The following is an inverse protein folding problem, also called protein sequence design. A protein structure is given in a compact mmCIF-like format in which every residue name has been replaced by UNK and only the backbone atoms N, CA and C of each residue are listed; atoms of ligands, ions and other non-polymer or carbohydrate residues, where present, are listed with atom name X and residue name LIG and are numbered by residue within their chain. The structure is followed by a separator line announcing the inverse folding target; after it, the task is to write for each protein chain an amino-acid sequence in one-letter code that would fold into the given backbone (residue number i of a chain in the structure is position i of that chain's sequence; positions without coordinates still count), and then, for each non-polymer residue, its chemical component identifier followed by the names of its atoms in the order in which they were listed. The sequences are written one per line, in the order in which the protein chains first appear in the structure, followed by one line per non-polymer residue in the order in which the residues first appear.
data_IF_335779081079
#
_entry.id   IF_335779081079
#
_cell.length_a   1.000
_cell.length_b   1.000
_cell.length_c   1.000
_cell.angle_alpha   90.00
_cell.angle_beta   90.00
_cell.angle_gamma   90.00
#
_symmetry.space_group_name_H-M   'P 1'
#
loop_
_entity.id
_entity.type
_entity.pdbx_description
1 polymer ?
#
# COMPACT_ATOMS: atom_id res chain seq x y z
N UNK A 1 -51.45 -0.16 -66.79
CA UNK A 1 -51.62 0.42 -65.18
C UNK A 1 -49.99 0.73 -64.52
N UNK A 2 -49.71 1.90 -64.80
CA UNK A 2 -48.54 2.22 -64.05
C UNK A 2 -48.84 2.66 -63.31
N UNK A 3 -47.78 1.81 -62.31
CA UNK A 3 -47.66 2.16 -60.68
C UNK A 3 -46.84 3.10 -60.52
N UNK A 4 -46.59 4.24 -59.66
CA UNK A 4 -45.52 5.37 -59.81
C UNK A 4 -44.62 5.31 -58.59
N UNK A 5 -43.45 5.18 -59.04
CA UNK A 5 -42.31 5.56 -58.46
C UNK A 5 -41.73 6.02 -56.86
N UNK A 6 -42.01 5.26 -55.98
CA UNK A 6 -41.43 6.33 -54.86
C UNK A 6 -40.34 6.76 -55.09
N UNK A 7 -40.28 8.23 -54.78
CA UNK A 7 -39.40 8.96 -54.44
C UNK A 7 -38.16 8.51 -52.69
N UNK A 8 -37.09 7.89 -53.10
CA UNK A 8 -36.25 7.89 -52.07
C UNK A 8 -35.71 8.89 -51.22
N UNK A 9 -36.63 10.06 -50.25
CA UNK A 9 -36.02 11.03 -49.62
C UNK A 9 -34.69 10.23 -48.95
N UNK A 10 -33.64 10.45 -49.51
CA UNK A 10 -32.47 10.46 -48.74
C UNK A 10 -32.45 11.70 -47.76
N UNK A 11 -32.11 11.11 -46.40
CA UNK A 11 -31.53 11.40 -45.07
C UNK A 11 -30.44 12.35 -46.13
N UNK A 12 -30.25 13.99 -44.92
CA UNK A 12 -29.16 14.70 -45.10
C UNK A 12 -28.44 13.98 -44.51
N UNK A 13 -27.01 13.02 -44.86
CA UNK A 13 -25.92 13.15 -43.68
C UNK A 13 -24.77 14.17 -43.80
N UNK A 14 -25.54 15.57 -42.98
CA UNK A 14 -24.32 16.20 -42.85
C UNK A 14 -24.64 17.21 -41.86
N UNK A 15 -23.95 16.63 -40.55
CA UNK A 15 -23.49 17.48 -39.38
C UNK A 15 -23.04 18.63 -39.37
N UNK A 16 -22.59 19.17 -40.31
CA UNK A 16 -21.31 20.22 -40.63
C UNK A 16 -21.38 21.29 -41.88
N UNK A 17 -22.86 21.27 -42.16
CA UNK A 17 -23.97 22.31 -43.08
C UNK A 17 -23.67 23.55 -41.73
N UNK A 18 -22.41 24.52 -42.87
CA UNK A 18 -22.70 25.85 -42.58
C UNK A 18 -24.39 26.48 -42.53
N UNK A 19 -24.80 27.05 -41.47
CA UNK A 19 -26.00 28.01 -42.14
C UNK A 19 -25.40 29.07 -43.07
N UNK A 20 -26.05 28.74 -43.75
CA UNK A 20 -26.18 29.52 -45.12
C UNK A 20 -26.08 31.36 -45.66
N UNK A 21 -26.51 31.66 -43.85
CA UNK A 21 -26.80 33.04 -43.96
C UNK A 21 -26.22 33.83 -42.53
N UNK A 22 -25.00 33.20 -42.53
CA UNK A 22 -24.03 34.03 -41.55
C UNK A 22 -22.91 34.75 -41.95
N UNK A 23 -23.15 36.16 -41.21
CA UNK A 23 -22.03 37.34 -41.44
C UNK A 23 -20.74 36.95 -41.26
N UNK A 24 -19.47 37.72 -42.74
CA UNK A 24 -18.50 37.57 -41.90
C UNK A 24 -17.60 37.41 -40.85
N UNK A 25 -18.42 38.28 -39.95
CA UNK A 25 -17.60 38.21 -38.96
C UNK A 25 -18.51 37.15 -37.90
N UNK A 26 -19.63 36.65 -38.16
CA UNK A 26 -20.03 35.50 -36.89
C UNK A 26 -19.18 33.87 -37.73
N UNK A 27 -19.10 34.37 -39.30
CA UNK A 27 -18.09 33.41 -39.51
C UNK A 27 -16.75 33.04 -39.32
N UNK A 28 -16.26 34.48 -38.91
CA UNK A 28 -14.92 34.26 -38.25
C UNK A 28 -14.77 33.80 -36.96
N UNK A 29 -15.77 34.54 -35.95
CA UNK A 29 -16.43 33.55 -34.56
C UNK A 29 -16.37 32.54 -34.43
N UNK A 30 -17.05 31.95 -35.01
CA UNK A 30 -17.45 30.30 -35.70
C UNK A 30 -16.24 29.77 -35.48
N UNK A 31 -15.24 30.51 -36.85
CA UNK A 31 -14.25 29.60 -37.14
C UNK A 31 -13.03 29.77 -35.72
N UNK A 32 -13.03 30.65 -35.07
CA UNK A 32 -12.35 30.74 -33.74
C UNK A 32 -12.26 30.03 -32.82
N UNK A 33 -14.32 29.62 -32.91
CA UNK A 33 -14.74 28.69 -31.88
C UNK A 33 -14.64 27.51 -31.95
N UNK A 34 -15.05 27.04 -33.44
CA UNK A 34 -15.09 25.95 -33.80
C UNK A 34 -13.22 25.25 -34.78
N UNK A 35 -12.91 26.18 -34.88
CA UNK A 35 -10.86 25.48 -34.95
C UNK A 35 -10.03 25.26 -33.47
N UNK A 36 -9.72 24.41 -34.33
CA UNK A 36 -9.16 23.31 -33.03
C UNK A 36 -8.21 24.20 -32.45
N UNK A 37 -8.85 24.70 -31.18
CA UNK A 37 -7.93 25.48 -30.37
C UNK A 37 -7.02 24.94 -29.87
N UNK A 38 -5.69 25.64 -29.43
CA UNK A 38 -4.48 24.68 -28.77
C UNK A 38 -5.08 23.81 -27.45
N UNK A 39 -6.62 24.54 -26.94
CA UNK A 39 -6.96 23.64 -25.35
C UNK A 39 -7.70 22.53 -26.03
N UNK A 40 -8.30 22.57 -27.59
CA UNK A 40 -8.90 21.19 -28.54
C UNK A 40 -7.88 19.96 -28.68
N UNK A 41 -6.84 20.35 -29.03
CA UNK A 41 -5.65 19.85 -29.11
C UNK A 41 -5.05 19.50 -28.19
N UNK A 42 -5.46 20.09 -27.32
CA UNK A 42 -4.36 19.35 -25.45
C UNK A 42 -5.09 18.66 -24.88
N UNK A 43 -6.55 18.94 -25.03
CA UNK A 43 -7.76 17.88 -24.70
C UNK A 43 -7.31 16.54 -25.48
N UNK A 44 -7.45 16.60 -26.68
CA UNK A 44 -7.51 14.99 -27.39
C UNK A 44 -5.90 14.69 -27.43
N UNK A 45 -5.37 15.32 -26.98
CA UNK A 45 -3.85 14.75 -26.43
C UNK A 45 -3.88 13.90 -25.59
N UNK A 46 -4.67 14.56 -24.35
CA UNK A 46 -4.72 14.16 -22.94
C UNK A 46 -5.68 12.25 -23.23
N UNK A 47 -7.17 12.65 -24.19
CA UNK A 47 -8.00 11.48 -23.96
C UNK A 47 -7.47 10.45 -24.72
N UNK A 48 -6.51 10.80 -25.71
CA UNK A 48 -5.59 9.92 -26.13
C UNK A 48 -4.44 9.15 -25.94
N UNK A 49 -3.75 9.83 -24.92
CA UNK A 49 -2.99 9.10 -23.88
C UNK A 49 -3.65 9.19 -22.36
N UNK A 50 -4.59 9.08 -22.30
CA UNK A 50 -5.44 8.67 -20.58
C UNK A 50 -4.93 7.47 -19.81
N UNK A 51 -4.52 6.74 -20.70
CA UNK A 51 -3.13 5.36 -19.78
C UNK A 51 -2.06 5.81 -19.18
N UNK A 52 -1.36 7.24 -20.04
CA UNK A 52 -0.06 7.82 -19.74
C UNK A 52 -0.57 8.12 -18.15
N UNK A 53 -1.53 9.43 -18.27
CA UNK A 53 -1.70 9.93 -16.86
C UNK A 53 -1.94 9.02 -15.72
N UNK A 54 -2.75 7.66 -16.55
CA UNK A 54 -2.89 7.13 -15.00
C UNK A 54 -1.50 6.01 -15.23
N UNK A 55 -0.59 6.07 -15.29
CA UNK A 55 0.34 5.45 -15.57
C UNK A 55 1.10 6.24 -14.61
N UNK A 56 1.79 7.54 -15.27
CA UNK A 56 2.22 8.29 -14.45
C UNK A 56 1.70 8.62 -12.60
N UNK A 57 0.30 8.97 -12.55
CA UNK A 57 -0.20 9.02 -11.38
C UNK A 57 0.16 7.99 -10.70
N UNK A 58 0.23 6.41 -11.11
CA UNK A 58 0.50 5.45 -10.01
C UNK A 58 1.83 5.47 -9.60
N UNK A 59 2.68 5.75 -10.43
CA UNK A 59 4.54 5.71 -10.28
C UNK A 59 4.55 7.26 -9.23
N UNK A 60 3.92 7.92 -9.56
CA UNK A 60 4.03 9.13 -8.26
C UNK A 60 3.78 8.89 -7.24
N UNK A 61 2.44 8.48 -6.60
CA UNK A 61 1.94 7.73 -5.91
C UNK A 61 2.98 6.32 -4.98
N UNK A 62 3.45 5.64 -5.94
CA UNK A 62 4.08 4.77 -5.85
C UNK A 62 5.73 4.75 -5.01
N UNK A 63 6.52 5.94 -5.85
CA UNK A 63 7.54 6.67 -5.36
C UNK A 63 7.16 7.30 -3.55
N UNK A 64 6.06 8.33 -3.98
CA UNK A 64 5.35 8.57 -2.87
C UNK A 64 5.37 7.64 -1.25
N UNK A 65 5.16 6.67 -2.00
CA UNK A 65 4.83 5.47 -0.52
C UNK A 65 6.67 4.70 -0.18
N UNK A 66 7.14 4.71 -1.41
CA UNK A 66 8.67 3.72 -1.18
C UNK A 66 9.48 5.34 -0.47
N UNK A 67 9.35 6.35 -0.51
CA UNK A 67 9.82 7.46 0.30
C UNK A 67 9.47 7.65 1.85
N UNK A 68 8.53 7.76 1.73
CA UNK A 68 7.69 7.57 2.98
C UNK A 68 8.05 6.64 4.08
N UNK A 69 8.12 5.17 3.36
CA UNK A 69 8.79 4.47 4.18
C UNK A 69 10.39 4.55 3.86
N UNK A 70 10.89 4.72 3.15
CA UNK A 70 12.83 4.74 3.55
C UNK A 70 12.71 6.13 4.98
N UNK A 71 12.35 6.80 4.98
CA UNK A 71 11.82 8.04 6.19
C UNK A 71 11.75 7.54 7.14
N UNK A 72 10.40 7.00 7.43
CA UNK A 72 10.13 6.05 8.34
C UNK A 72 11.33 5.53 8.52
N UNK A 73 11.76 4.38 8.04
CA UNK A 73 13.00 3.65 8.19
C UNK A 73 14.23 4.39 8.98
N UNK A 74 14.60 5.25 8.30
CA UNK A 74 15.14 6.25 8.52
C UNK A 74 15.34 6.82 9.85
N UNK A 75 14.28 7.20 10.15
CA UNK A 75 13.43 7.77 11.39
C UNK A 75 14.23 6.38 12.32
N UNK A 76 13.75 5.92 12.31
CA UNK A 76 13.58 4.34 13.20
C UNK A 76 15.63 4.35 13.98
N UNK A 77 16.01 4.05 12.11
CA UNK A 77 17.38 4.06 12.65
C UNK A 77 18.37 4.99 13.61
N UNK A 78 17.88 6.18 13.39
CA UNK A 78 18.86 7.23 13.69
C UNK A 78 18.39 7.27 15.63
N UNK A 79 17.38 6.64 15.93
CA UNK A 79 16.72 6.96 17.03
C UNK A 79 17.66 5.16 17.97
N UNK A 80 17.90 3.96 17.21
CA UNK A 80 17.96 3.02 17.97
C UNK A 80 19.17 2.62 18.63
N UNK A 81 19.30 1.92 19.57
CA UNK A 81 20.38 1.93 20.18
C UNK A 81 20.58 0.09 19.85
N UNK A 82 21.78 -0.37 20.10
CA UNK A 82 22.27 -1.35 19.63
C UNK A 82 22.22 -2.08 21.01
N UNK A 83 21.52 -3.81 21.22
CA UNK A 83 21.68 -3.85 22.71
C UNK A 83 22.83 -5.12 22.96
N UNK A 84 23.78 -4.60 23.69
CA UNK A 84 24.91 -5.52 24.17
C UNK A 84 24.68 -6.67 24.98
N UNK A 85 22.90 -6.79 25.28
CA UNK A 85 23.33 -7.87 26.38
C UNK A 85 23.19 -9.20 25.81
N UNK A 86 23.84 -10.11 26.35
CA UNK A 86 24.15 -11.21 25.32
C UNK A 86 23.48 -12.09 25.99
N UNK A 87 22.76 -12.43 26.83
CA UNK A 87 21.91 -13.04 27.34
C UNK A 87 20.04 -13.08 26.27
N UNK A 88 20.32 -11.31 26.44
CA UNK A 88 18.77 -11.49 25.05
C UNK A 88 19.21 -11.50 23.45
N UNK A 89 20.64 -11.76 22.45
CA UNK A 89 20.87 -11.94 22.25
C UNK A 89 20.85 -13.75 21.92
N UNK A 90 21.36 -14.06 22.74
CA UNK A 90 21.35 -16.01 22.76
C UNK A 90 19.60 -16.21 22.30
N UNK A 91 18.99 -15.18 23.54
CA UNK A 91 17.60 -15.73 23.24
C UNK A 91 16.75 -15.64 22.04
N UNK A 92 17.48 -14.68 21.83
CA UNK A 92 17.10 -14.18 20.17
C UNK A 92 17.12 -15.59 18.65
N UNK A 93 19.02 -15.65 19.25
CA UNK A 93 19.45 -16.97 18.31
C UNK A 93 18.01 -17.84 18.23
N UNK A 94 18.45 -18.35 19.52
CA UNK A 94 17.29 -19.90 19.96
C UNK A 94 16.35 -19.74 19.41
N UNK A 95 15.68 -18.54 19.60
CA UNK A 95 13.85 -18.12 18.88
C UNK A 95 14.10 -18.42 17.22
N UNK A 96 15.34 -17.77 16.57
CA UNK A 96 15.24 -17.47 15.10
C UNK A 96 15.70 -19.14 14.82
N UNK A 97 16.18 -19.84 15.38
CA UNK A 97 16.53 -21.26 14.59
C UNK A 97 14.90 -22.30 14.87
N UNK A 98 14.42 -21.68 16.37
CA UNK A 98 12.91 -22.48 16.67
C UNK A 98 12.10 -22.37 15.17
N UNK A 99 12.12 -20.37 14.94
CA UNK A 99 11.15 -20.55 13.44
C UNK A 99 11.83 -20.56 12.16
N UNK A 100 12.67 -21.31 12.60
CA UNK A 100 13.49 -22.23 10.88
C UNK A 100 13.72 -20.38 10.60
N UNK A 101 14.15 -19.76 11.09
CA UNK A 101 15.18 -18.12 10.23
C UNK A 101 16.56 -18.57 10.00
N UNK A 102 17.00 -18.45 9.08
CA UNK A 102 18.49 -19.00 8.63
C UNK A 102 19.37 -17.44 8.47
N UNK A 103 18.98 -16.71 8.33
CA UNK A 103 19.41 -15.33 8.62
C UNK A 103 19.64 -14.32 9.97
N UNK A 104 20.60 -14.15 9.85
CA UNK A 104 20.88 -13.48 11.58
C UNK A 104 19.99 -12.10 11.07
N UNK A 105 19.21 -12.20 12.50
CA UNK A 105 18.63 -11.47 13.25
C UNK A 105 18.77 -10.54 13.85
N UNK A 106 18.98 -8.92 13.38
CA UNK A 106 19.47 -7.83 14.76
C UNK A 106 18.16 -7.98 15.90
N UNK A 107 18.75 -7.13 16.59
CA UNK A 107 18.02 -6.76 18.19
C UNK A 107 18.15 -5.19 18.22
N UNK A 108 17.65 -4.45 18.07
CA UNK A 108 17.61 -2.52 18.92
C UNK A 108 16.28 -2.46 19.43
N UNK A 109 16.77 -0.91 20.26
CA UNK A 109 15.53 -0.54 20.99
C UNK A 109 15.87 0.76 20.67
N UNK A 110 14.38 1.18 20.25
CA UNK A 110 13.72 3.04 20.02
C UNK A 110 12.93 2.90 21.19
N UNK A 111 12.84 3.96 21.99
CA UNK A 111 11.88 4.62 22.45
C UNK A 111 11.08 5.44 22.11
N UNK A 112 11.21 5.65 20.90
CA UNK A 112 10.20 6.09 20.20
C UNK A 112 9.13 5.27 19.14
N UNK A 113 9.58 4.62 19.15
CA UNK A 113 8.23 3.25 18.97
C UNK A 113 7.14 3.30 19.82
N UNK A 114 5.96 3.20 19.60
CA UNK A 114 5.41 2.33 20.63
C UNK A 114 5.03 0.51 20.76
N UNK A 115 5.35 0.13 19.92
CA UNK A 115 5.31 -0.77 19.77
C UNK A 115 6.61 -1.79 18.91
N UNK A 116 6.32 -3.14 19.27
CA UNK A 116 7.89 -3.46 18.48
C UNK A 116 7.49 -4.16 17.07
N UNK A 117 8.81 -4.05 16.13
CA UNK A 117 8.22 -4.31 14.93
C UNK A 117 9.64 -4.89 14.39
N UNK A 118 9.11 -5.29 13.35
CA UNK A 118 10.18 -6.07 12.29
C UNK A 118 10.79 -5.31 11.29
N UNK A 119 11.86 -4.20 10.99
CA UNK A 119 12.39 -3.52 9.74
C UNK A 119 13.24 -4.75 8.91
N UNK A 120 13.85 -4.30 7.83
CA UNK A 120 14.42 -4.70 6.76
C UNK A 120 13.66 -6.31 5.84
N UNK A 121 14.65 -6.38 4.71
CA UNK A 121 13.82 -7.19 3.65
C UNK A 121 15.17 -8.36 3.81
N UNK A 122 16.28 -7.87 3.80
CA UNK A 122 17.66 -8.77 3.41
C UNK A 122 18.20 -8.68 5.19
N UNK A 123 18.35 -8.08 5.79
CA UNK A 123 18.73 -7.83 7.44
C UNK A 123 17.54 -7.38 8.08
N UNK A 124 17.02 -8.35 8.69
CA UNK A 124 16.11 -8.35 9.63
C UNK A 124 16.47 -7.46 10.85
N UNK A 125 15.59 -6.66 11.19
CA UNK A 125 15.82 -6.26 12.83
C UNK A 125 14.98 -6.07 13.55
N UNK A 126 14.90 -6.33 14.62
CA UNK A 126 13.90 -6.45 15.49
C UNK A 126 13.90 -5.41 16.46
N UNK A 127 12.75 -4.09 16.71
CA UNK A 127 12.94 -3.28 17.28
C UNK A 127 11.55 -3.11 18.11
N UNK A 128 12.70 -2.95 19.09
CA UNK A 128 11.33 -3.02 20.76
C UNK A 128 11.83 -1.64 21.11
N UNK A 129 10.62 -1.06 21.83
CA UNK A 129 10.65 -0.09 22.40
C UNK A 129 11.20 0.22 23.86
N UNK A 130 11.68 -1.08 24.63
CA UNK A 130 11.93 -0.86 25.76
C UNK A 130 12.86 -2.21 25.68
N UNK A 131 13.95 -1.86 27.13
CA UNK A 131 14.67 -3.28 27.36
C UNK A 131 14.13 -4.13 28.36
N UNK A 132 13.39 -3.56 29.26
CA UNK A 132 12.83 -3.87 30.39
C UNK A 132 11.28 -4.54 30.05
N UNK A 133 11.63 -6.10 29.15
CA UNK A 133 10.65 -5.89 28.66
C UNK A 133 10.60 -7.96 29.36
N UNK A 134 9.62 -8.36 30.06
CA UNK A 134 9.65 -9.82 30.56
C UNK A 134 10.08 -10.89 29.70
N UNK A 135 10.58 -12.24 30.21
CA UNK A 135 11.13 -12.86 29.45
C UNK A 135 9.75 -13.67 28.73
N UNK A 136 9.06 -13.69 29.02
CA UNK A 136 7.50 -14.33 28.47
C UNK A 136 7.30 -13.81 27.31
N UNK A 137 7.58 -12.36 27.95
CA UNK A 137 6.89 -11.18 26.18
C UNK A 137 7.20 -11.00 25.45
N UNK A 138 8.93 -11.13 25.49
CA UNK A 138 10.02 -11.14 24.63
C UNK A 138 9.96 -12.52 24.04
N UNK A 139 9.59 -13.04 24.58
CA UNK A 139 9.24 -14.57 23.77
C UNK A 139 8.31 -14.48 22.93
N UNK A 140 7.11 -14.22 23.22
CA UNK A 140 6.77 -14.11 22.31
C UNK A 140 6.18 -13.00 21.29
N UNK A 141 6.56 -11.89 21.64
CA UNK A 141 6.94 -10.71 21.04
C UNK A 141 7.69 -11.02 19.46
N UNK A 142 9.19 -11.28 19.82
CA UNK A 142 10.28 -12.18 19.00
C UNK A 142 9.59 -13.22 17.95
N UNK A 143 8.90 -14.45 18.33
CA UNK A 143 8.41 -14.95 17.72
C UNK A 143 7.36 -14.77 16.56
N UNK A 144 6.41 -13.73 16.47
CA UNK A 144 5.06 -12.94 16.19
C UNK A 144 6.27 -12.42 14.74
N UNK A 145 7.29 -11.71 15.44
CA UNK A 145 7.90 -10.77 14.31
C UNK A 145 8.75 -11.45 13.02
N UNK A 146 8.96 -13.00 13.88
CA UNK A 146 9.97 -14.23 13.01
C UNK A 146 8.88 -15.15 12.48
N UNK A 147 7.50 -15.01 12.71
CA UNK A 147 6.49 -15.16 11.64
C UNK A 147 6.31 -14.62 10.44
N UNK A 148 5.91 -13.55 11.03
CA UNK A 148 6.05 -12.51 9.89
C UNK A 148 7.25 -12.79 8.98
N UNK A 149 8.60 -12.21 9.56
CA UNK A 149 9.36 -12.19 8.31
C UNK A 149 9.38 -13.70 7.36
N UNK A 150 9.35 -14.91 8.17
CA UNK A 150 9.15 -16.44 7.43
C UNK A 150 8.24 -16.11 6.32
N UNK A 151 7.01 -15.66 6.56
CA UNK A 151 6.16 -15.70 5.67
C UNK A 151 6.36 -14.77 4.86
N UNK A 152 7.32 -14.03 4.80
CA UNK A 152 7.60 -12.38 4.34
C UNK A 152 6.35 -11.87 3.67
N UNK A 153 5.29 -11.54 4.96
CA UNK A 153 4.31 -10.40 5.14
C UNK A 153 5.00 -9.40 4.36
N UNK A 154 5.84 -8.94 4.52
CA UNK A 154 6.50 -7.38 4.19
C UNK A 154 6.51 -7.59 2.88
N UNK A 155 6.79 -8.48 2.05
CA UNK A 155 6.79 -8.40 0.77
C UNK A 155 5.48 -8.34 0.27
N UNK A 156 4.13 -9.10 0.70
CA UNK A 156 3.00 -9.28 0.49
C UNK A 156 2.41 -7.67 0.39
N UNK A 157 2.68 -6.87 1.71
CA UNK A 157 2.13 -6.06 2.12
C UNK A 157 2.81 -4.49 0.89
N UNK A 158 3.98 -4.85 0.71
CA UNK A 158 4.09 -3.88 -0.91
C UNK A 158 3.68 -4.37 -2.25
N UNK A 159 3.63 -5.35 -2.34
CA UNK A 159 2.47 -6.08 -3.80
C UNK A 159 1.10 -5.22 -3.42
N UNK A 160 0.70 -5.45 -2.33
CA UNK A 160 -0.54 -5.03 -1.76
C UNK A 160 -0.67 -3.28 -2.06
N UNK A 161 0.12 -2.77 -1.40
CA UNK A 161 0.47 -1.08 -2.02
C UNK A 161 0.90 -0.89 -3.40
N UNK A 162 1.55 -1.81 -4.07
CA UNK A 162 1.50 -1.29 -5.88
C UNK A 162 0.26 -1.63 -6.27
N UNK A 163 -0.67 -2.86 -5.95
CA UNK A 163 -1.99 -2.72 -6.55
C UNK A 163 -2.55 -1.79 -6.38
N UNK A 164 -2.99 -1.12 -5.03
CA UNK A 164 -3.23 -0.13 -4.83
C UNK A 164 -3.30 1.06 -5.34
N UNK A 165 -1.53 1.66 -5.18
CA UNK A 165 -1.41 2.65 -6.39
C UNK A 165 -1.61 2.13 -7.99
N UNK A 166 -1.66 1.23 -8.24
CA UNK A 166 -2.25 0.89 -9.87
C UNK A 166 -3.91 1.30 -10.05
N UNK A 167 -4.24 1.18 -8.56
CA UNK A 167 -5.83 1.47 -8.70
C UNK A 167 -6.57 2.39 -7.93
N UNK A 168 -5.88 3.21 -8.02
CA UNK A 168 -5.75 4.38 -7.36
C UNK A 168 -7.26 5.01 -7.02
N UNK A 169 -8.03 4.92 -8.43
CA UNK A 169 -9.21 5.34 -8.30
C UNK A 169 -10.28 4.73 -8.48
N UNK A 170 -10.33 3.39 -7.13
CA UNK A 170 -10.88 2.76 -6.92
C UNK A 170 -11.29 2.25 -5.26
N UNK A 171 -12.11 2.94 -4.62
CA UNK A 171 -12.52 2.95 -3.27
C UNK A 171 -12.47 1.78 -2.52
N UNK A 172 -12.93 0.26 -3.80
CA UNK A 172 -13.07 -0.80 -3.15
C UNK A 172 -11.54 -1.31 -2.57
N UNK A 173 -10.34 -1.08 -3.30
CA UNK A 173 -9.16 -1.44 -3.51
C UNK A 173 -8.74 -1.17 -2.25
N UNK A 174 -8.79 0.04 -1.49
CA UNK A 174 -8.34 0.12 0.15
C UNK A 174 -8.95 0.01 0.58
N UNK A 175 -10.48 -0.85 0.73
CA UNK A 175 -10.74 -1.71 1.71
C UNK A 175 -9.80 -2.85 1.94
N UNK A 176 -9.71 -3.69 0.42
CA UNK A 176 -8.99 -4.52 0.42
C UNK A 176 -7.71 -4.49 1.30
N UNK A 177 -7.05 -3.49 1.16
CA UNK A 177 -5.86 -3.46 1.59
C UNK A 177 -5.73 -3.69 2.99
N UNK A 178 -6.80 -2.61 3.27
CA UNK A 178 -7.10 -2.48 5.27
C UNK A 178 -7.37 -4.32 5.64
N UNK A 179 -8.46 -4.73 4.94
CA UNK A 179 -8.96 -6.10 5.60
C UNK A 179 -7.78 -6.85 4.98
N UNK A 180 -6.69 -6.94 4.30
CA UNK A 180 -5.49 -7.92 4.39
C UNK A 180 -4.91 -7.63 4.98
N UNK A 181 -4.48 -6.79 5.47
CA UNK A 181 -3.28 -6.21 6.92
C UNK A 181 -3.70 -7.02 8.15
N UNK A 182 -5.25 -7.13 8.26
CA UNK A 182 -6.41 -7.63 9.59
C UNK A 182 -6.04 -9.44 9.64
N UNK A 183 -6.71 -9.41 8.11
CA UNK A 183 -6.82 -11.60 7.76
C UNK A 183 -5.14 -11.51 8.36
N UNK A 184 -3.92 -11.20 7.45
CA UNK A 184 -2.69 -11.01 7.73
C UNK A 184 -2.18 -11.15 9.36
N UNK A 185 -2.59 -10.31 10.24
CA UNK A 185 -2.20 -10.11 11.60
C UNK A 185 -2.77 -11.46 12.23
N UNK A 186 -4.55 -11.37 12.03
CA UNK A 186 -5.25 -12.80 12.69
C UNK A 186 -4.31 -14.08 12.09
N UNK A 187 -3.90 -14.53 11.18
CA UNK A 187 -2.82 -15.41 10.74
C UNK A 187 -1.56 -15.39 11.11
N UNK A 188 -1.09 -14.48 11.74
CA UNK A 188 0.38 -14.56 12.34
C UNK A 188 0.00 -14.93 14.09
N UNK A 189 -0.80 -14.57 14.75
CA UNK A 189 -1.37 -14.87 15.94
C UNK A 189 -1.81 -16.08 16.17
N UNK A 190 -2.54 -16.88 15.30
CA UNK A 190 -3.27 -18.13 15.14
C UNK A 190 -1.73 -19.12 15.02
N UNK A 191 -1.03 -18.63 14.00
CA UNK A 191 0.50 -19.63 14.46
C UNK A 191 1.38 -19.60 15.65
N UNK A 192 1.88 -18.31 16.52
CA UNK A 192 1.72 -18.32 17.19
C UNK A 192 1.30 -19.01 18.73
N UNK A 193 0.22 -18.83 18.60
CA UNK A 193 -0.95 -19.64 19.75
C UNK A 193 -0.80 -21.28 19.05
N UNK A 194 -0.69 -21.78 18.42
CA UNK A 194 -0.22 -23.16 17.30
C UNK A 194 0.80 -23.78 18.31
N UNK A 195 1.46 -22.84 18.61
CA UNK A 195 3.05 -23.30 18.88
C UNK A 195 3.27 -23.03 20.52
N UNK A 196 2.25 -22.79 21.01
CA UNK A 196 2.25 -22.62 22.38
C UNK A 196 0.82 -23.94 22.84
N UNK A 197 1.63 -24.35 24.39
CA UNK A 197 0.72 -24.57 24.90
C UNK A 197 -0.84 -23.73 25.43
N UNK A 198 -1.80 -24.50 25.51
CA UNK A 198 -3.18 -23.90 25.76
C UNK A 198 -3.20 -22.86 27.06
N UNK A 199 -2.82 -22.99 28.09
CA UNK A 199 -2.25 -22.49 29.45
C UNK A 199 -1.77 -21.15 28.71
N UNK A 200 -0.55 -20.98 27.62
CA UNK A 200 -0.29 -19.99 27.77
C UNK A 200 -1.06 -18.94 26.63
N UNK A 201 -2.06 -19.35 26.54
CA UNK A 201 -2.75 -18.76 24.97
C UNK A 201 -3.86 -17.65 25.87
N UNK A 202 -3.67 -17.28 26.85
CA UNK A 202 -4.20 -16.06 27.85
C UNK A 202 -3.56 -15.49 27.88
N UNK A 203 -2.28 -16.12 28.38
CA UNK A 203 -0.87 -14.77 28.76
C UNK A 203 -0.80 -13.61 27.49
N UNK A 204 -0.42 -14.65 26.31
CA UNK A 204 -0.53 -14.15 24.71
C UNK A 204 -1.66 -13.29 24.32
N UNK A 205 -2.66 -13.02 24.70
CA UNK A 205 -4.26 -12.41 24.39
C UNK A 205 -3.64 -11.13 25.55
N UNK A 206 -3.30 -11.74 26.52
CA UNK A 206 -3.00 -10.36 27.29
C UNK A 206 -2.20 -9.06 27.16
N UNK A 207 -1.09 -10.10 26.29
CA UNK A 207 0.49 -9.12 25.82
C UNK A 207 -0.47 -8.47 24.88
N UNK A 208 -1.13 -8.69 23.84
CA UNK A 208 -1.61 -8.39 22.40
C UNK A 208 -2.93 -7.24 23.02
N UNK A 209 -3.49 -7.49 24.10
CA UNK A 209 -4.09 -5.96 24.35
C UNK A 209 -3.51 -5.37 25.05
N UNK A 210 -2.58 -5.18 25.61
CA UNK A 210 -1.19 -4.60 26.47
C UNK A 210 -0.49 -3.63 25.29
N UNK A 211 -0.47 -4.15 24.11
CA UNK A 211 0.65 -3.35 22.99
C UNK A 211 -0.44 -2.64 22.63
N UNK A 212 -1.89 -2.91 21.87
CA UNK A 212 -3.12 -2.64 21.48
C UNK A 212 -3.50 -1.17 22.55
N UNK A 213 -3.44 -1.06 23.72
CA UNK A 213 -3.69 -0.19 24.66
C UNK A 213 -2.57 0.78 24.52
N UNK A 214 -1.47 0.69 24.66
CA UNK A 214 0.14 1.20 24.06
C UNK A 214 -0.29 1.95 23.29
N UNK A 215 -0.53 1.17 21.89
CA UNK A 215 -0.56 1.94 20.58
C UNK A 215 -1.92 3.15 20.58
N UNK A 216 -2.98 2.64 21.28
CA UNK A 216 -3.99 3.84 21.41
C UNK A 216 -3.88 5.49 22.53
N UNK A 217 -2.78 4.90 22.68
CA UNK A 217 -2.36 6.01 24.00
C UNK A 217 -3.58 5.99 25.34
N UNK A 218 -3.89 4.72 25.60
CA UNK A 218 -5.17 4.66 26.40
C UNK A 218 -4.50 4.17 27.99
#
# INVERSE_FOLDING_TARGET
VQLPQQEQDGLPDNKNALPSNMDQEELKLYEQFSGNGPIQELIALLVNNIWLVWLMTALILLIRKITVYQSFVRFIKAGQSNISDIELLDKLSILAEQSKVKVPVGLCINPLISSPMLIGFIHPCIVLPDADISDTDFQYTVQHELIHYRRKDMFYKWLVQAVVCLHWFNPLIYRLSDYFVEVNEMACDEKVLNRQPIKRHTMYAELILQIQEKELGI
#
